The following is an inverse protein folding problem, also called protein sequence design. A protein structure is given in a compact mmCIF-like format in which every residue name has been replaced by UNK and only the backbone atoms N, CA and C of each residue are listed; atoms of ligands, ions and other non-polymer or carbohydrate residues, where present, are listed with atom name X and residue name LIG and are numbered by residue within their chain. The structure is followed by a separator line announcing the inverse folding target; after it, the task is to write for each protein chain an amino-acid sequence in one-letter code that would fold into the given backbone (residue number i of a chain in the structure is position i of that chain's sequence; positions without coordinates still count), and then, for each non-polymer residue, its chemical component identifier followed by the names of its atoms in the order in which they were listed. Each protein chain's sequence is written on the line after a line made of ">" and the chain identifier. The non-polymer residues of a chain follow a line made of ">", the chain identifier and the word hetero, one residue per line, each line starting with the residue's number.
data_IF_593393989078
#
_entry.id   IF_593393989078
#
_cell.length_a   1.000
_cell.length_b   1.000
_cell.length_c   1.000
_cell.angle_alpha   90.00
_cell.angle_beta   90.00
_cell.angle_gamma   90.00
#
_symmetry.space_group_name_H-M   'P 1'
#
loop_
_entity.id
_entity.type
_entity.pdbx_description
1 polymer ?
#
# COMPACT_ATOMS: atom_id res chain seq x y z
N UNK A 1 35.44 -2.13 48.12
CA UNK A 1 34.28 -1.79 48.91
C UNK A 1 33.02 -1.39 48.01
N UNK A 2 32.10 -2.42 47.83
CA UNK A 2 31.32 -2.77 46.77
C UNK A 2 30.06 -2.09 47.26
N UNK A 3 30.04 -0.93 47.09
CA UNK A 3 28.33 -0.30 47.27
C UNK A 3 27.54 -0.83 46.16
N UNK A 4 26.65 -2.14 46.47
CA UNK A 4 25.29 -2.32 45.91
C UNK A 4 24.21 -1.26 46.18
N UNK A 5 24.08 0.12 45.59
CA UNK A 5 23.12 0.62 45.79
C UNK A 5 21.43 -0.62 45.02
N UNK A 6 21.02 -1.02 45.84
CA UNK A 6 19.66 -1.05 45.29
C UNK A 6 18.41 -0.19 44.82
N UNK A 7 17.67 -0.46 44.29
CA UNK A 7 16.82 0.38 43.47
C UNK A 7 15.77 0.20 44.28
N UNK A 8 15.19 1.40 44.63
CA UNK A 8 13.96 2.11 45.93
C UNK A 8 12.36 1.62 45.17
N UNK A 9 11.47 0.35 45.90
CA UNK A 9 9.83 0.39 45.36
C UNK A 9 9.53 1.82 44.77
N UNK A 10 9.70 2.57 45.58
CA UNK A 10 9.13 4.09 44.93
C UNK A 10 9.15 4.63 43.30
N UNK A 11 10.95 4.20 43.63
CA UNK A 11 11.66 4.86 42.03
C UNK A 11 10.65 4.07 41.16
N UNK A 12 10.61 2.83 41.21
CA UNK A 12 9.90 2.17 40.11
C UNK A 12 8.85 2.75 40.19
N UNK A 13 8.01 2.44 40.87
CA UNK A 13 6.48 3.07 41.02
C UNK A 13 6.40 4.50 40.28
N UNK A 14 7.37 5.34 40.70
CA UNK A 14 7.36 7.00 39.77
C UNK A 14 7.62 6.40 38.14
N UNK A 15 8.59 5.81 37.97
CA UNK A 15 8.77 5.52 36.46
C UNK A 15 7.19 4.62 35.81
N UNK A 16 6.94 3.87 36.13
CA UNK A 16 5.50 3.40 36.13
C UNK A 16 4.20 4.60 35.65
N UNK A 17 4.51 5.57 36.50
CA UNK A 17 3.18 6.29 36.47
C UNK A 17 3.87 7.13 35.18
N UNK A 18 5.15 7.57 35.30
CA UNK A 18 5.50 8.16 33.87
C UNK A 18 5.52 7.71 32.52
N UNK A 19 5.70 6.21 32.54
CA UNK A 19 5.71 5.42 31.05
C UNK A 19 4.23 5.21 31.01
N UNK A 20 3.30 5.56 31.84
CA UNK A 20 2.06 5.24 31.65
C UNK A 20 1.28 6.46 30.96
N UNK A 21 1.98 7.56 31.85
CA UNK A 21 1.50 9.15 30.68
C UNK A 21 1.69 8.76 29.63
N UNK A 22 3.68 9.05 29.28
CA UNK A 22 3.70 8.97 27.75
C UNK A 22 3.16 7.69 27.06
N UNK A 23 2.82 6.12 27.51
CA UNK A 23 2.11 5.48 26.53
C UNK A 23 0.78 5.96 25.71
N UNK A 24 0.21 6.41 26.80
CA UNK A 24 -1.11 7.32 26.76
C UNK A 24 -1.02 8.38 25.65
N UNK A 25 -0.29 8.52 25.91
CA UNK A 25 0.12 10.36 24.26
C UNK A 25 0.49 9.97 23.14
N UNK A 26 1.66 9.06 23.41
CA UNK A 26 2.37 8.30 22.40
C UNK A 26 1.46 7.30 21.67
N UNK A 27 0.65 6.43 21.66
CA UNK A 27 -0.31 4.88 20.49
C UNK A 27 -1.06 5.77 19.76
N UNK A 28 -1.76 7.21 20.02
CA UNK A 28 -3.04 7.01 18.96
C UNK A 28 -2.12 8.19 17.80
N UNK A 29 -1.10 8.96 17.90
CA UNK A 29 0.04 9.38 17.13
C UNK A 29 0.47 8.87 16.46
N UNK A 30 0.93 7.54 16.79
CA UNK A 30 1.88 6.50 16.59
C UNK A 30 1.07 5.73 15.46
N UNK A 31 0.09 5.37 15.45
CA UNK A 31 -1.63 4.56 14.91
C UNK A 31 -1.42 5.48 13.18
N UNK A 32 -1.39 7.21 13.97
CA UNK A 32 -1.50 8.45 12.93
C UNK A 32 0.27 8.02 11.79
N UNK A 33 0.95 7.76 12.36
CA UNK A 33 2.36 8.13 11.58
C UNK A 33 2.75 6.90 10.80
N UNK A 34 1.73 5.45 11.32
CA UNK A 34 1.93 4.25 10.13
C UNK A 34 0.87 4.53 9.21
N UNK A 35 -0.10 5.12 9.47
CA UNK A 35 -0.63 5.07 7.82
C UNK A 35 -0.94 5.88 7.55
N UNK A 36 0.25 7.14 7.73
CA UNK A 36 0.59 8.20 6.65
C UNK A 36 1.67 7.45 6.07
N UNK A 37 2.64 6.52 6.78
CA UNK A 37 3.81 6.11 6.20
C UNK A 37 3.36 4.94 5.12
N UNK A 38 2.17 4.65 4.92
CA UNK A 38 1.73 3.82 4.23
C UNK A 38 0.94 4.54 3.35
N UNK A 39 0.29 5.23 3.40
CA UNK A 39 -0.04 5.96 2.18
C UNK A 39 1.02 6.31 1.25
N UNK A 40 2.24 7.12 2.22
CA UNK A 40 3.25 7.71 1.39
C UNK A 40 4.15 6.83 0.60
N UNK A 41 4.14 5.61 1.03
CA UNK A 41 4.78 4.68 0.19
C UNK A 41 3.76 3.77 -0.82
N UNK A 42 2.59 3.88 -0.64
CA UNK A 42 1.45 3.33 -1.66
C UNK A 42 2.14 4.61 -2.92
N UNK A 43 2.16 5.89 -2.52
CA UNK A 43 1.99 6.78 -3.15
C UNK A 43 3.65 6.62 -3.93
N UNK A 44 4.35 6.44 -3.27
CA UNK A 44 5.87 6.36 -4.28
C UNK A 44 5.71 5.21 -5.25
N UNK A 45 5.11 3.88 -4.84
CA UNK A 45 4.61 2.92 -5.89
C UNK A 45 3.74 3.28 -7.00
N UNK A 46 2.70 4.33 -6.67
CA UNK A 46 2.08 4.49 -7.97
C UNK A 46 2.14 5.26 -8.88
N UNK A 47 3.25 6.33 -8.23
CA UNK A 47 4.29 7.43 -8.84
C UNK A 47 4.92 6.52 -10.27
N UNK A 48 5.71 5.62 -9.89
CA UNK A 48 6.62 5.07 -10.21
C UNK A 48 5.59 4.00 -11.49
N UNK A 49 4.60 3.55 -11.16
CA UNK A 49 4.02 2.91 -11.97
C UNK A 49 3.33 3.31 -13.08
N UNK A 50 3.03 4.95 -12.86
CA UNK A 50 2.58 5.76 -13.84
C UNK A 50 3.54 6.27 -14.49
N UNK A 51 4.73 6.60 -14.27
CA UNK A 51 5.95 6.91 -14.73
C UNK A 51 6.65 6.12 -16.02
N UNK A 52 6.01 4.92 -15.51
CA UNK A 52 7.00 3.28 -16.25
C UNK A 52 5.49 3.33 -17.79
N UNK A 53 4.51 3.55 -17.21
CA UNK A 53 3.06 3.51 -18.37
C UNK A 53 3.52 4.19 -19.61
N UNK A 54 4.08 6.07 -18.61
CA UNK A 54 3.87 7.01 -19.90
C UNK A 54 5.24 6.53 -20.96
N UNK A 55 6.03 6.00 -20.04
CA UNK A 55 7.15 5.66 -20.53
C UNK A 55 7.04 4.71 -21.71
N UNK A 56 6.10 3.54 -21.38
CA UNK A 56 6.04 2.67 -22.59
C UNK A 56 4.89 2.98 -23.38
N UNK A 57 3.72 3.43 -22.90
CA UNK A 57 2.77 4.41 -24.26
C UNK A 57 3.24 5.05 -24.72
N UNK A 58 4.72 5.86 -24.95
CA UNK A 58 5.50 6.59 -25.33
C UNK A 58 6.21 5.94 -26.54
N UNK A 59 6.93 4.85 -26.12
CA UNK A 59 7.62 3.92 -26.68
C UNK A 59 6.69 3.38 -27.85
N UNK A 60 5.23 2.33 -27.49
CA UNK A 60 4.58 1.95 -28.45
C UNK A 60 4.15 3.08 -29.37
N UNK A 61 4.19 4.44 -29.52
CA UNK A 61 3.86 5.38 -29.86
C UNK A 61 4.76 5.39 -31.33
N UNK A 62 5.80 5.69 -30.46
CA UNK A 62 7.03 5.84 -31.51
C UNK A 62 7.27 4.11 -32.33
N UNK A 63 6.93 2.75 -31.53
CA UNK A 63 7.29 2.12 -32.89
C UNK A 63 6.09 1.17 -33.61
N UNK A 64 4.61 1.71 -33.30
CA UNK A 64 3.36 1.37 -34.09
C UNK A 64 2.73 2.62 -34.42
N UNK A 65 3.24 3.76 -33.93
CA UNK A 65 2.44 5.20 -34.26
C UNK A 65 1.03 5.26 -33.60
N UNK A 66 0.59 4.29 -32.76
CA UNK A 66 -0.23 4.70 -31.59
C UNK A 66 0.42 4.30 -30.55
N UNK A 67 -0.42 5.00 -29.18
CA UNK A 67 -0.18 4.79 -28.06
C UNK A 67 -1.18 3.71 -27.37
N UNK A 68 -0.25 2.54 -26.62
CA UNK A 68 -1.22 1.57 -26.26
C UNK A 68 -0.16 1.27 -24.74
N UNK A 69 -1.06 0.63 -23.55
CA UNK A 69 -0.42 0.04 -22.42
C UNK A 69 -0.87 -0.96 -21.97
N UNK A 70 -0.01 -2.01 -21.44
CA UNK A 70 0.16 -3.81 -20.90
C UNK A 70 -1.21 -3.70 -20.27
N UNK A 71 -2.25 -4.95 -20.52
CA UNK A 71 -3.14 -5.23 -19.31
C UNK A 71 -2.63 -5.07 -17.83
N UNK A 72 -1.70 -5.77 -17.24
CA UNK A 72 -1.11 -5.37 -16.38
C UNK A 72 0.00 -4.18 -15.92
N UNK A 73 -0.62 -2.74 -15.44
CA UNK A 73 0.38 -2.28 -14.85
C UNK A 73 1.67 -2.33 -14.07
N UNK A 74 1.78 -3.23 -13.45
CA UNK A 74 3.16 -3.80 -12.80
C UNK A 74 4.29 -4.29 -14.04
N UNK A 75 3.18 -5.06 -15.04
CA UNK A 75 4.47 -5.53 -15.93
C UNK A 75 5.65 -4.18 -16.42
N UNK A 76 5.46 -3.41 -16.88
CA UNK A 76 6.19 -2.23 -17.11
C UNK A 76 7.19 -1.69 -16.38
N UNK A 77 6.99 -2.24 -14.78
CA UNK A 77 8.09 -1.78 -13.99
C UNK A 77 9.66 -2.77 -13.63
N UNK A 78 10.58 -2.11 -13.79
CA UNK A 78 11.61 -2.46 -13.93
C UNK A 78 12.01 -3.20 -12.29
N UNK A 79 11.18 -2.25 -10.90
CA UNK A 79 11.71 -2.96 -10.13
C UNK A 79 9.82 -3.18 -9.49
N UNK A 80 9.24 -4.00 -9.45
CA UNK A 80 8.37 -4.50 -8.84
C UNK A 80 8.61 -4.04 -7.55
N UNK A 81 6.81 -3.25 -6.33
CA UNK A 81 7.11 -3.59 -5.00
C UNK A 81 7.37 -5.10 -4.75
N UNK A 82 7.93 -4.77 -3.38
CA UNK A 82 8.28 -6.03 -2.79
C UNK A 82 7.85 -7.25 -2.15
N UNK A 83 6.20 -7.00 -2.40
CA UNK A 83 5.44 -7.53 -2.00
C UNK A 83 4.49 -7.82 -3.08
N UNK A 84 4.69 -7.38 -4.27
CA UNK A 84 4.35 -8.09 -5.34
C UNK A 84 3.75 -9.10 -5.46
N UNK A 85 2.51 -9.66 -6.21
CA UNK A 85 2.25 -10.79 -6.32
C UNK A 85 2.78 -11.03 -7.94
N UNK A 86 3.29 -12.35 -7.85
CA UNK A 86 3.94 -11.83 -9.69
C UNK A 86 2.98 -13.18 -10.14
N UNK A 87 2.17 -13.93 -9.55
CA UNK A 87 1.77 -15.54 -9.96
C UNK A 87 0.35 -14.53 -10.70
N UNK A 88 0.21 -13.82 -10.22
CA UNK A 88 -1.50 -13.40 -10.29
C UNK A 88 -2.62 -14.16 -9.89
N UNK A 89 -2.34 -15.36 -9.01
CA UNK A 89 -3.38 -16.11 -8.62
C UNK A 89 -3.84 -15.59 -7.28
N UNK A 90 -3.24 -14.57 -6.70
CA UNK A 90 -4.09 -14.32 -5.16
C UNK A 90 -4.81 -13.48 -5.49
N UNK A 91 -5.84 -14.04 -5.02
CA UNK A 91 -7.52 -13.03 -4.72
C UNK A 91 -7.49 -12.51 -3.24
N UNK A 92 -8.25 -11.04 -3.59
CA UNK A 92 -7.97 -10.48 -2.83
C UNK A 92 -8.78 -10.84 -1.23
N UNK A 93 -9.33 -11.55 -1.44
CA UNK A 93 -9.42 -12.12 0.14
C UNK A 93 -8.30 -12.88 0.89
N UNK A 94 -7.25 -13.85 -0.09
CA UNK A 94 -6.09 -14.48 0.47
C UNK A 94 -4.77 -13.29 0.82
N UNK A 95 -4.88 -12.08 0.64
CA UNK A 95 -3.25 -11.45 0.16
C UNK A 95 -2.92 -11.27 2.03
N UNK A 96 -1.54 -11.49 2.09
CA UNK A 96 -0.89 -10.76 2.79
C UNK A 96 -0.78 -9.29 3.59
N UNK A 97 -0.24 -9.35 4.79
CA UNK A 97 -0.39 -7.85 5.21
C UNK A 97 0.94 -7.32 4.30
N UNK A 98 1.12 -6.10 3.76
CA UNK A 98 1.59 -5.19 3.05
C UNK A 98 1.66 -5.75 1.36
N UNK A 99 0.64 -6.94 0.63
CA UNK A 99 0.74 -7.57 -0.24
C UNK A 99 0.37 -6.71 -1.39
N UNK A 100 0.98 -6.39 -2.58
CA UNK A 100 0.18 -5.67 -3.82
C UNK A 100 -0.63 -6.54 -5.04
N UNK A 101 -1.47 -6.51 -5.76
CA UNK A 101 -1.85 -7.65 -5.98
C UNK A 101 -2.50 -6.76 -7.61
N UNK A 102 -2.55 -7.48 -8.88
CA UNK A 102 -3.52 -7.04 -10.00
C UNK A 102 -4.32 -7.55 -9.95
N UNK A 103 -5.93 -7.34 -9.94
CA UNK A 103 -6.92 -8.55 -10.02
C UNK A 103 -7.36 -9.02 -11.32
N UNK A 104 -6.65 -8.16 -12.65
CA UNK A 104 -6.80 -8.55 -14.08
C UNK A 104 -7.91 -8.38 -14.76
N UNK A 105 -8.35 -8.44 -15.80
CA UNK A 105 -9.07 -8.36 -16.59
C UNK A 105 -10.55 -8.80 -16.51
N UNK A 106 -10.57 -10.50 -16.00
CA UNK A 106 -11.54 -11.27 -16.15
C UNK A 106 -11.98 -11.75 -14.35
N UNK A 107 -11.52 -10.56 -13.67
CA UNK A 107 -12.39 -10.22 -12.39
C UNK A 107 -13.50 -9.76 -12.41
N UNK A 108 -14.74 -10.54 -12.06
CA UNK A 108 -15.95 -10.22 -11.84
C UNK A 108 -16.44 -9.37 -11.26
N UNK A 109 -15.70 -8.90 -10.10
CA UNK A 109 -16.23 -7.78 -9.07
C UNK A 109 -15.62 -6.89 -9.12
N UNK A 110 -14.10 -7.02 -8.99
CA UNK A 110 -13.10 -5.65 -9.41
C UNK A 110 -11.94 -5.98 -10.23
N UNK A 111 -12.54 -5.53 -11.84
CA UNK A 111 -11.52 -5.84 -13.03
C UNK A 111 -10.55 -4.62 -12.64
N UNK A 112 -9.44 -5.00 -13.40
CA UNK A 112 -8.43 -4.37 -13.39
C UNK A 112 -8.08 -3.17 -12.01
N UNK A 113 -7.95 -3.74 -11.02
CA UNK A 113 -8.06 -3.17 -9.88
C UNK A 113 -6.18 -3.78 -9.52
N UNK A 114 -5.67 -2.59 -9.22
CA UNK A 114 -4.62 -2.37 -8.24
C UNK A 114 -5.46 -2.29 -6.57
N UNK A 115 -4.19 -3.01 -6.25
CA UNK A 115 -4.88 -3.36 -4.57
C UNK A 115 -3.85 -3.41 -3.88
N UNK A 116 -3.49 -3.39 -2.79
CA UNK A 116 -2.44 -2.86 -1.40
C UNK A 116 -3.48 -3.48 -0.29
N UNK A 117 -2.89 -3.96 0.58
CA UNK A 117 -3.51 -4.80 1.83
C UNK A 117 -2.44 -4.18 3.09
N UNK A 118 -3.45 -2.76 3.63
CA UNK A 118 -2.51 -2.45 4.61
C UNK A 118 -2.39 -3.63 5.93
N UNK A 119 -1.46 -2.98 6.99
CA UNK A 119 -1.86 -3.81 8.13
C UNK A 119 -2.81 -3.65 9.29
N UNK A 120 -3.52 -2.75 8.96
CA UNK A 120 -4.98 -2.49 9.51
C UNK A 120 -6.18 -3.87 8.73
N UNK A 121 -5.44 -4.61 7.80
CA UNK A 121 -7.12 -5.94 7.31
C UNK A 121 -7.68 -4.47 6.32
N UNK A 122 -7.43 -3.52 5.63
CA UNK A 122 -8.15 -2.70 4.72
C UNK A 122 -7.27 -2.90 3.40
N UNK A 123 -7.94 -3.10 2.77
CA UNK A 123 -7.66 -3.18 1.10
C UNK A 123 -7.95 -1.42 0.74
N UNK A 124 -6.69 -0.81 -0.07
CA UNK A 124 -6.33 0.31 -0.40
C UNK A 124 -6.99 -0.23 -2.00
N UNK A 125 -7.58 -0.09 -3.12
CA UNK A 125 -8.00 -0.09 -4.04
C UNK A 125 -7.83 1.14 -5.33
N UNK A 126 -7.35 1.40 -6.46
CA UNK A 126 -7.06 1.84 -7.29
C UNK A 126 -7.59 1.49 -8.44
N UNK A 127 -8.25 2.05 -9.62
CA UNK A 127 -9.03 1.57 -11.08
C UNK A 127 -7.11 1.69 -11.98
N UNK A 128 -6.98 0.93 -12.89
CA UNK A 128 -6.19 0.91 -13.85
C UNK A 128 -7.05 0.92 -15.37
N UNK A 129 -6.58 1.81 -16.45
CA UNK A 129 -7.62 1.84 -17.42
C UNK A 129 -6.62 1.37 -18.47
N UNK A 130 -6.53 0.37 -18.97
CA UNK A 130 -5.37 -0.21 -19.98
C UNK A 130 -5.68 0.63 -21.68
N UNK A 131 -6.70 1.53 -21.69
CA UNK A 131 -6.81 1.84 -22.92
C UNK A 131 -6.28 3.56 -23.00
N UNK A 132 -6.20 3.72 -21.78
CA UNK A 132 -5.43 5.38 -21.63
C UNK A 132 -4.38 5.62 -20.53
N UNK A 133 -3.94 4.20 -20.07
CA UNK A 133 -2.89 4.06 -19.18
C UNK A 133 -3.33 5.24 -17.62
N UNK A 134 -4.27 5.13 -18.00
CA UNK A 134 -4.10 5.93 -16.46
C UNK A 134 -4.81 5.32 -15.15
N UNK A 135 -4.05 5.67 -14.13
CA UNK A 135 -4.67 5.42 -12.46
C UNK A 135 -5.82 6.25 -12.23
N UNK A 136 -7.11 6.01 -12.63
CA UNK A 136 -7.74 6.48 -11.91
C UNK A 136 -8.29 7.73 -11.79
N UNK A 137 -8.42 9.11 -10.86
CA UNK A 137 -8.76 10.61 -11.80
C UNK A 137 -7.74 11.24 -11.34
N UNK A 138 -6.79 11.14 -12.69
CA UNK A 138 -5.54 12.09 -12.78
C UNK A 138 -5.44 13.36 -12.02
N UNK A 139 -4.19 13.34 -10.88
CA UNK A 139 -3.35 14.19 -10.81
C UNK A 139 -3.07 13.83 -9.28
N UNK A 140 -1.82 13.74 -8.96
CA UNK A 140 -1.22 13.06 -7.22
C UNK A 140 -1.85 14.18 -6.69
N UNK A 141 -2.01 13.52 -5.22
CA UNK A 141 -2.09 12.51 -4.86
C UNK A 141 -2.86 11.32 -5.41
N UNK A 142 -2.42 10.10 -5.59
CA UNK A 142 -3.20 8.94 -6.17
C UNK A 142 -4.17 8.33 -4.82
N UNK A 143 -4.99 8.68 -4.28
CA UNK A 143 -6.02 8.57 -3.69
C UNK A 143 -6.58 7.02 -3.84
N UNK A 144 -6.47 5.65 -3.41
CA UNK A 144 -7.75 4.84 -3.63
C UNK A 144 -9.03 5.28 -3.77
N UNK A 145 -9.49 4.74 -4.70
CA UNK A 145 -11.27 4.84 -5.21
C UNK A 145 -11.97 4.72 -4.09
N UNK A 146 -11.76 3.04 -3.27
CA UNK A 146 -12.45 1.72 -2.27
C UNK A 146 -11.43 1.83 -1.48
N UNK A 147 -11.68 1.79 -0.44
CA UNK A 147 -11.01 0.96 1.00
C UNK A 147 -11.95 0.29 1.45
N UNK A 148 -11.52 -1.08 1.36
CA UNK A 148 -12.47 -2.52 1.52
C UNK A 148 -11.91 -2.93 2.64
N UNK A 149 -12.82 -3.89 3.03
CA UNK A 149 -12.13 -4.49 4.89
C UNK A 149 -12.46 -6.07 4.32
N UNK A 150 -11.75 -6.58 4.71
CA UNK A 150 -11.99 -8.27 4.27
C UNK A 150 -13.31 -8.98 4.64
N UNK A 151 -13.71 -8.62 5.81
CA UNK A 151 -14.99 -9.20 5.74
C UNK A 151 -15.65 -8.71 4.90
N UNK A 152 -16.02 -7.27 4.03
CA UNK A 152 -16.82 -7.00 3.19
C UNK A 152 -16.68 -7.20 1.87
N UNK A 153 -15.56 -8.39 1.52
CA UNK A 153 -15.07 -9.06 0.51
C UNK A 153 -16.33 -10.45 0.93
N UNK A 154 -17.18 -10.20 -0.70
CA UNK A 154 -17.92 -11.53 -0.47
C UNK A 154 -17.89 -12.59 -0.59
N UNK A 155 -18.22 -13.64 -0.20
CA UNK A 155 -17.40 -15.12 -0.37
C UNK A 155 -17.74 -15.40 -1.64
#
# INVERSE_FOLDING_TARGET
>A
MNIKNGFTMIELILVMIIISILAALSIPRFVTIVRQSEAAAEQGVLISVVDALSTYGREQFIASGVASWPDNPFSVLNTVPPAYDKTGETDMIDMNDSDWIFTGIDDQQYPNRIVHRRKQDSLAVWTYDPSTGDLGYADPPYVPVEMIYRPDLGE
#
